data_IF_296054663547
#
_entry.id   IF_296054663547
#
_cell.length_a   1.000
_cell.length_b   1.000
_cell.length_c   1.000
_cell.angle_alpha   90.00
_cell.angle_beta   90.00
_cell.angle_gamma   90.00
#
_symmetry.space_group_name_H-M   'P 1'
#
loop_
_entity.id
_entity.type
_entity.pdbx_description
1 polymer ?
#
# COMPACT_ATOMS: atom_id res chain seq x y z
N UNK A 1 -24.14 -35.98 8.44
CA UNK A 1 -23.85 -34.53 9.27
C UNK A 1 -22.41 -34.05 9.42
N UNK A 2 -21.99 -33.53 8.73
CA UNK A 2 -20.23 -33.06 8.86
C UNK A 2 -20.46 -31.94 10.26
N UNK A 3 -19.29 -32.14 11.08
CA UNK A 3 -19.28 -31.26 12.35
C UNK A 3 -18.55 -30.43 12.15
N UNK A 4 -19.24 -29.30 12.44
CA UNK A 4 -18.78 -28.09 12.32
C UNK A 4 -17.43 -27.65 13.26
N UNK A 5 -17.10 -28.15 14.02
CA UNK A 5 -16.01 -28.55 14.96
C UNK A 5 -14.81 -28.10 14.60
N UNK A 6 -14.75 -28.75 12.93
CA UNK A 6 -13.00 -28.74 12.76
C UNK A 6 -13.05 -27.62 11.95
N UNK A 7 -13.69 -26.56 11.63
CA UNK A 7 -13.18 -25.63 10.93
C UNK A 7 -12.73 -24.46 11.91
N UNK A 8 -13.18 -24.49 13.45
CA UNK A 8 -12.66 -23.68 14.14
C UNK A 8 -10.85 -23.81 14.77
N UNK A 9 -10.84 -25.10 14.79
CA UNK A 9 -9.34 -25.95 14.81
C UNK A 9 -8.17 -25.15 14.13
N UNK A 10 -8.78 -25.09 12.81
CA UNK A 10 -8.01 -24.95 12.17
C UNK A 10 -7.27 -23.26 11.89
N UNK A 11 -8.38 -22.37 12.44
CA UNK A 11 -8.31 -21.09 12.59
C UNK A 11 -7.19 -20.94 13.54
N UNK A 12 -7.92 -21.01 14.88
CA UNK A 12 -6.94 -21.07 16.18
C UNK A 12 -5.37 -21.32 16.22
N UNK A 13 -5.10 -22.40 15.01
CA UNK A 13 -3.30 -23.04 14.98
C UNK A 13 -2.74 -22.14 14.04
N UNK A 14 -3.45 -21.35 13.10
CA UNK A 14 -2.76 -20.47 12.57
C UNK A 14 -2.35 -19.26 13.37
N UNK A 15 -3.51 -18.35 13.75
CA UNK A 15 -3.10 -17.23 14.82
C UNK A 15 -2.26 -17.78 15.86
N UNK A 16 -2.17 -18.81 16.30
CA UNK A 16 -1.41 -19.73 17.74
C UNK A 16 0.68 -19.25 16.81
N UNK A 17 0.68 -20.09 15.67
CA UNK A 17 1.60 -19.91 14.84
C UNK A 17 1.88 -18.95 14.40
N UNK A 18 1.47 -17.90 14.21
CA UNK A 18 2.02 -16.14 13.68
C UNK A 18 2.16 -15.65 15.31
N UNK A 19 1.87 -15.76 16.48
CA UNK A 19 1.81 -15.27 17.51
C UNK A 19 3.41 -16.23 18.38
N UNK A 20 3.20 -17.23 17.94
CA UNK A 20 4.55 -18.19 18.21
C UNK A 20 6.21 -17.40 17.39
N UNK A 21 5.53 -17.10 16.54
CA UNK A 21 7.08 -17.07 15.47
C UNK A 21 7.43 -15.73 15.65
N UNK A 22 6.25 -14.97 16.04
CA UNK A 22 6.85 -13.48 16.20
C UNK A 22 7.19 -13.35 17.49
N UNK A 23 7.05 -13.88 18.40
CA UNK A 23 7.77 -13.68 20.23
C UNK A 23 9.95 -13.76 19.66
N UNK A 24 10.15 -15.00 18.90
CA UNK A 24 11.57 -15.47 19.03
C UNK A 24 12.28 -14.31 18.57
N UNK A 25 11.78 -12.64 17.62
CA UNK A 25 12.59 -11.66 17.02
C UNK A 25 12.36 -10.35 18.45
N UNK A 26 12.33 -10.69 19.43
CA UNK A 26 11.99 -9.50 20.39
C UNK A 26 13.49 -9.24 20.84
N UNK A 27 14.57 -8.35 19.92
CA UNK A 27 15.48 -7.77 20.63
C UNK A 27 15.36 -7.37 21.81
N UNK A 28 16.02 -7.42 23.15
CA UNK A 28 15.76 -7.15 24.09
C UNK A 28 16.31 -5.61 24.25
N UNK A 29 15.85 -4.63 23.61
CA UNK A 29 17.21 -3.21 23.56
C UNK A 29 16.60 -2.22 23.90
N UNK A 30 15.38 -2.27 23.19
CA UNK A 30 14.28 -0.65 23.22
C UNK A 30 13.20 -1.02 23.55
N UNK A 31 13.13 0.45 24.85
CA UNK A 31 11.08 0.06 24.94
C UNK A 31 10.19 0.81 24.18
N UNK A 32 10.16 -0.10 23.46
CA UNK A 32 9.38 -0.04 21.88
C UNK A 32 8.06 0.16 22.51
N UNK A 33 7.16 1.44 22.01
CA UNK A 33 5.81 1.60 22.14
C UNK A 33 4.52 0.99 21.44
N UNK A 34 5.40 0.50 20.45
CA UNK A 34 4.49 -0.05 19.07
C UNK A 34 4.46 -1.79 19.06
N UNK A 35 3.83 -2.48 19.04
CA UNK A 35 3.56 -3.96 18.98
C UNK A 35 3.01 -4.46 17.24
N UNK A 36 4.40 -4.14 16.55
CA UNK A 36 4.16 -4.30 15.11
C UNK A 36 3.01 -5.51 14.75
N UNK A 37 2.80 -6.67 15.71
CA UNK A 37 1.93 -7.52 14.91
C UNK A 37 0.57 -6.81 15.07
N UNK A 38 0.09 -5.82 16.32
CA UNK A 38 -0.74 -4.92 16.19
C UNK A 38 -1.32 -3.89 14.62
N UNK A 39 0.36 -3.26 14.51
CA UNK A 39 -0.11 -2.62 13.55
C UNK A 39 -0.63 -3.58 12.29
N UNK A 40 0.00 -4.72 11.79
CA UNK A 40 -0.61 -5.18 10.79
C UNK A 40 -1.76 -5.81 10.89
N UNK A 41 -2.14 -6.08 12.00
CA UNK A 41 -3.85 -6.44 12.31
C UNK A 41 -4.70 -4.78 12.04
N UNK A 42 -4.24 -3.65 12.78
CA UNK A 42 -5.44 -2.44 11.91
C UNK A 42 -4.97 -2.34 10.82
N UNK A 43 -3.72 -2.39 10.13
CA UNK A 43 -3.81 -2.05 8.79
C UNK A 43 -4.75 -3.04 8.09
N UNK A 44 -4.77 -4.28 8.10
CA UNK A 44 -5.51 -5.22 7.77
C UNK A 44 -7.28 -5.23 7.93
N UNK A 45 -7.72 -4.59 9.13
CA UNK A 45 -8.94 -4.61 9.71
C UNK A 45 -9.78 -2.95 9.25
N UNK A 46 -8.57 -2.42 8.37
CA UNK A 46 -9.28 -0.89 8.06
C UNK A 46 -10.08 -0.82 6.97
N UNK A 47 -11.07 -0.30 7.27
CA UNK A 47 -12.21 -0.26 6.05
C UNK A 47 -12.06 0.28 5.22
N UNK A 48 -11.37 1.41 5.09
CA UNK A 48 -11.15 2.35 3.83
C UNK A 48 -9.37 2.83 4.30
N UNK A 49 -8.47 3.49 3.35
CA UNK A 49 -7.17 4.09 3.52
C UNK A 49 -7.21 5.11 2.16
N UNK A 50 -6.75 6.12 1.92
CA UNK A 50 -6.34 7.49 1.57
C UNK A 50 -4.65 7.45 1.79
N UNK A 51 -3.98 7.90 0.61
CA UNK A 51 -2.14 7.81 0.98
C UNK A 51 -2.06 8.34 -0.38
N UNK A 52 -0.96 9.10 -0.54
CA UNK A 52 -0.54 9.55 -1.39
C UNK A 52 1.22 8.74 -1.47
N UNK A 53 1.24 8.36 -3.40
CA UNK A 53 2.61 8.00 -3.07
C UNK A 53 3.36 8.51 -4.60
N UNK A 54 4.97 8.99 -4.49
CA UNK A 54 5.66 9.63 -5.09
C UNK A 54 6.65 8.50 -5.39
N UNK A 55 7.07 8.67 -6.42
CA UNK A 55 8.15 7.67 -7.49
C UNK A 55 9.13 8.78 -8.10
N UNK A 56 10.38 8.72 -8.08
CA UNK A 56 11.69 9.06 -8.39
C UNK A 56 12.72 8.15 -8.98
N UNK A 57 13.34 8.14 -10.14
CA UNK A 57 14.90 7.48 -10.50
C UNK A 57 13.93 6.79 -11.32
N UNK A 58 13.58 7.23 -12.38
CA UNK A 58 12.96 6.80 -13.93
C UNK A 58 14.19 6.31 -14.48
N UNK A 59 14.32 5.49 -15.11
CA UNK A 59 15.88 5.03 -16.14
C UNK A 59 15.45 5.92 -17.17
N UNK A 60 14.24 6.48 -18.11
CA UNK A 60 13.92 7.76 -19.01
C UNK A 60 13.63 9.01 -18.44
N UNK A 61 14.59 9.93 -18.77
CA UNK A 61 14.86 11.43 -18.27
C UNK A 61 13.43 12.14 -18.60
N UNK A 62 12.83 11.40 -19.73
CA UNK A 62 11.69 12.32 -19.59
C UNK A 62 10.20 12.17 -19.10
N UNK A 63 10.69 10.99 -18.54
CA UNK A 63 9.43 9.86 -17.19
C UNK A 63 9.75 10.89 -15.51
N UNK A 64 10.92 11.73 -15.59
CA UNK A 64 11.47 12.46 -14.13
C UNK A 64 10.03 13.41 -14.30
N UNK A 65 9.03 13.61 -14.27
CA UNK A 65 8.25 14.53 -14.44
C UNK A 65 8.30 14.87 -12.44
N UNK A 66 9.30 16.45 -12.39
CA UNK A 66 8.90 16.79 -11.43
C UNK A 66 7.74 17.09 -10.82
N UNK A 67 7.62 17.27 -9.65
CA UNK A 67 5.77 17.05 -9.34
C UNK A 67 4.81 15.44 -9.62
N UNK A 68 5.57 14.92 -9.68
CA UNK A 68 4.58 13.68 -10.32
C UNK A 68 4.27 13.00 -8.98
N UNK A 69 3.05 12.71 -8.56
CA UNK A 69 2.66 11.14 -7.57
C UNK A 69 1.34 11.10 -7.96
N UNK A 70 1.01 10.14 -6.91
CA UNK A 70 -0.24 9.20 -7.07
C UNK A 70 -1.27 9.52 -5.76
N UNK A 71 -2.66 9.67 -5.82
CA UNK A 71 -3.38 9.51 -4.80
C UNK A 71 -4.14 8.64 -4.89
N UNK A 72 -4.26 7.51 -3.66
CA UNK A 72 -4.92 6.43 -3.76
C UNK A 72 -6.10 6.30 -3.12
N UNK A 73 -7.31 5.71 -3.30
CA UNK A 73 -8.44 5.34 -2.94
C UNK A 73 -8.22 4.02 -2.81
N UNK A 74 -8.72 3.75 -1.19
CA UNK A 74 -8.93 1.96 -1.56
C UNK A 74 -9.70 1.61 0.32
N UNK A 75 -10.22 0.92 -0.40
CA UNK A 75 -11.26 -0.07 0.46
C UNK A 75 -11.57 -1.57 -0.29
N UNK A 76 -12.37 -2.65 0.68
CA UNK A 76 -12.35 -3.95 0.10
C UNK A 76 -12.83 -3.79 -1.45
N UNK A 77 -13.89 -3.03 -1.36
CA UNK A 77 -14.82 -3.63 -2.72
C UNK A 77 -14.40 -2.22 -3.50
N UNK A 78 -13.63 -1.43 -3.28
CA UNK A 78 -13.00 -0.12 -4.37
C UNK A 78 -11.69 0.10 -4.44
N UNK A 79 -11.42 0.22 -5.77
CA UNK A 79 -10.04 1.09 -5.44
C UNK A 79 -10.13 2.03 -6.61
N UNK A 80 -9.66 3.60 -5.99
CA UNK A 80 -9.26 4.49 -7.47
C UNK A 80 -7.58 4.65 -7.05
N UNK A 81 -7.35 5.44 -7.87
CA UNK A 81 -5.84 5.61 -8.03
C UNK A 81 -5.94 6.97 -9.38
N UNK A 82 -5.62 8.28 -8.82
CA UNK A 82 -5.32 9.54 -9.49
C UNK A 82 -3.55 9.65 -9.67
N UNK A 83 -3.78 9.79 -11.06
CA UNK A 83 -2.21 10.01 -11.36
C UNK A 83 -2.06 11.55 -11.40
N UNK A 84 -1.16 12.27 -10.81
CA UNK A 84 -0.79 13.86 -10.81
C UNK A 84 0.43 14.00 -11.39
N UNK A 85 0.26 14.96 -12.48
CA UNK A 85 1.66 15.84 -13.18
C UNK A 85 1.31 17.35 -13.20
N UNK A 86 2.50 17.51 -12.67
CA UNK A 86 2.44 19.03 -12.84
C UNK A 86 1.45 19.57 -11.97
N UNK A 87 0.89 18.99 -10.52
CA UNK A 87 -0.23 19.28 -10.03
C UNK A 87 -1.92 18.88 -10.84
N UNK A 88 -1.53 18.70 -12.04
CA UNK A 88 -3.08 18.39 -12.32
C UNK A 88 -3.40 16.97 -13.24
N UNK A 89 -4.34 16.04 -12.55
CA UNK A 89 -4.46 14.92 -12.75
C UNK A 89 -4.99 14.36 -14.38
N UNK A 90 -4.01 13.70 -14.69
CA UNK A 90 -3.49 13.35 -16.15
C UNK A 90 -4.32 11.90 -16.26
N UNK A 91 -4.40 11.14 -15.23
CA UNK A 91 -5.00 9.96 -15.43
C UNK A 91 -5.44 9.66 -13.93
N UNK A 92 -6.76 9.09 -14.31
CA UNK A 92 -7.56 8.29 -13.11
C UNK A 92 -7.85 6.81 -13.57
N UNK A 93 -7.88 5.90 -12.46
CA UNK A 93 -8.04 3.76 -12.71
C UNK A 93 -8.92 4.08 -11.12
N UNK A 94 -10.24 3.70 -11.60
CA UNK A 94 -11.45 3.23 -10.96
C UNK A 94 -11.44 1.79 -11.09
N UNK A 95 -11.56 1.18 -10.06
CA UNK A 95 -12.23 -0.37 -9.79
C UNK A 95 -13.50 -0.37 -9.34
N UNK A 96 -14.10 -0.88 -8.98
CA UNK A 96 -15.47 -1.18 -8.46
C UNK A 96 -15.56 -2.92 -8.44
N UNK A 97 -15.04 -3.71 -7.06
CA UNK A 97 -14.88 -5.07 -7.66
C UNK A 97 -16.53 -5.44 -7.17
N UNK A 98 -17.20 -5.37 -6.37
CA UNK A 98 -18.81 -5.75 -6.23
C UNK A 98 -19.41 -5.36 -7.85
N UNK A 99 -19.46 -4.42 -8.36
CA UNK A 99 -20.25 -4.43 -9.53
C UNK A 99 -19.13 -4.84 -10.56
N UNK A 100 -17.92 -5.80 -10.59
CA UNK A 100 -16.94 -5.62 -11.51
C UNK A 100 -16.76 -5.06 -12.61
N UNK A 101 -16.74 -3.60 -12.14
CA UNK A 101 -16.50 -2.11 -13.22
C UNK A 101 -15.34 -1.58 -12.87
N UNK A 102 -14.52 -1.73 -14.21
CA UNK A 102 -13.42 -0.63 -14.57
C UNK A 102 -13.46 0.70 -15.22
N UNK A 103 -13.05 1.91 -15.11
CA UNK A 103 -12.76 3.05 -15.10
C UNK A 103 -11.78 3.41 -15.46
N UNK A 104 -11.30 3.59 -16.75
CA UNK A 104 -10.24 4.44 -17.02
C UNK A 104 -10.27 5.58 -17.49
N UNK A 105 -10.03 7.01 -17.15
CA UNK A 105 -9.76 8.04 -17.45
C UNK A 105 -8.21 8.66 -18.03
N UNK A 106 -8.16 8.57 -19.22
CA UNK A 106 -6.78 10.00 -19.84
C UNK A 106 -7.34 11.44 -19.92
N UNK A 107 -6.72 12.46 -18.85
CA UNK A 107 -7.63 13.50 -19.19
C UNK A 107 -6.64 14.08 -19.93
N UNK A 108 -5.41 13.60 -20.32
CA UNK A 108 -4.45 14.78 -21.24
C UNK A 108 -5.08 14.38 -22.66
N UNK A 109 -5.72 13.20 -23.19
CA UNK A 109 -6.14 12.81 -24.54
C UNK A 109 -7.37 13.37 -24.71
N UNK A 110 -8.54 13.32 -23.40
CA UNK A 110 -9.59 13.30 -23.72
C UNK A 110 -10.33 12.04 -23.18
N UNK A 111 -9.84 11.08 -23.25
CA UNK A 111 -10.56 9.55 -23.32
C UNK A 111 -10.33 8.58 -22.24
N UNK A 112 -11.57 8.07 -22.35
CA UNK A 112 -12.30 6.80 -21.55
C UNK A 112 -12.12 5.39 -21.79
N UNK A 113 -12.48 4.73 -21.18
CA UNK A 113 -12.83 3.52 -21.33
C UNK A 113 -13.62 3.37 -19.73
N UNK A 114 -14.83 2.72 -20.04
CA UNK A 114 -15.54 1.89 -18.95
C UNK A 114 -16.17 0.09 -19.42
N UNK A 115 -15.80 -0.52 -18.85
CA UNK A 115 -15.52 -1.96 -19.21
C UNK A 115 -16.20 -3.27 -17.68
N UNK A 116 -16.68 -4.18 -18.31
CA UNK A 116 -17.04 -5.17 -17.30
C UNK A 116 -15.56 -5.81 -17.05
N UNK A 117 -15.38 -6.26 -15.66
CA UNK A 117 -14.11 -7.07 -15.25
C UNK A 117 -14.75 -8.64 -15.97
N UNK A 118 -13.43 -9.32 -15.92
CA UNK A 118 -13.69 -11.13 -15.66
C UNK A 118 -13.27 -11.69 -14.19
N UNK A 119 -13.73 -12.53 -13.66
CA UNK A 119 -13.68 -13.13 -12.61
C UNK A 119 -12.26 -13.29 -11.84
N UNK A 120 -11.47 -13.83 -13.33
CA UNK A 120 -9.83 -13.54 -12.83
C UNK A 120 -9.23 -12.21 -12.71
N UNK A 121 -9.69 -11.08 -13.44
CA UNK A 121 -9.47 -9.83 -13.08
C UNK A 121 -9.64 -9.20 -11.72
N UNK A 122 -10.56 -9.74 -11.58
CA UNK A 122 -10.85 -9.43 -9.84
C UNK A 122 -10.17 -9.70 -8.89
N UNK A 123 -10.01 -11.35 -9.13
CA UNK A 123 -9.06 -11.77 -8.12
C UNK A 123 -7.56 -11.44 -8.41
N UNK A 124 -7.28 -10.82 -9.65
CA UNK A 124 -5.72 -10.40 -9.29
C UNK A 124 -5.80 -8.66 -8.90
N UNK A 125 -6.91 -7.91 -9.48
CA UNK A 125 -6.92 -6.35 -8.50
C UNK A 125 -6.74 -7.13 -6.88
N UNK A 126 -7.30 -7.82 -6.26
CA UNK A 126 -7.79 -7.97 -4.75
C UNK A 126 -6.11 -9.19 -4.53
N UNK A 127 -5.55 -9.79 -5.59
CA UNK A 127 -3.87 -10.40 -5.23
C UNK A 127 -3.04 -9.28 -5.40
N UNK A 128 -3.51 -7.66 -5.94
CA UNK A 128 -2.32 -6.95 -6.00
C UNK A 128 -2.14 -6.09 -4.46
N UNK A 129 -2.51 -6.59 -3.93
CA UNK A 129 -2.18 -6.75 -2.24
C UNK A 129 -0.49 -6.91 -1.83
N UNK A 130 0.00 -8.16 -2.74
CA UNK A 130 1.87 -7.81 -2.33
C UNK A 130 2.55 -6.80 -3.27
N UNK A 131 1.47 -6.04 -3.88
CA UNK A 131 3.01 -5.10 -4.25
C UNK A 131 3.34 -3.86 -3.39
N UNK A 132 4.40 -3.75 -3.08
CA UNK A 132 5.19 -2.78 -2.23
C UNK A 132 4.49 -1.29 -1.90
N UNK A 133 4.07 -1.17 -2.94
CA UNK A 133 3.30 0.04 -3.37
C UNK A 133 1.83 0.37 -2.42
N UNK A 134 1.59 -0.67 -1.73
CA UNK A 134 0.19 -0.13 -0.73
C UNK A 134 0.33 -0.65 1.10
N UNK A 135 0.24 0.38 1.94
CA UNK A 135 0.35 0.37 2.84
C UNK A 135 0.43 -1.11 3.93
N UNK A 136 -0.85 -1.95 3.16
CA UNK A 136 -0.64 -2.96 3.80
C UNK A 136 0.55 -3.71 3.55
N UNK A 137 0.97 -4.26 2.35
CA UNK A 137 1.89 -4.84 1.92
C UNK A 137 3.44 -4.47 2.27
N UNK A 138 3.31 -3.33 2.21
CA UNK A 138 4.69 -2.41 2.74
C UNK A 138 5.06 -3.33 4.27
N UNK A 139 4.24 -2.87 5.32
CA UNK A 139 4.17 -3.39 6.66
C UNK A 139 4.20 -4.60 6.76
N UNK A 140 3.68 -5.67 6.08
CA UNK A 140 3.60 -7.56 5.69
C UNK A 140 5.01 -7.71 5.63
N UNK A 141 5.69 -7.19 4.21
CA UNK A 141 7.21 -6.95 3.87
C UNK A 141 8.05 -7.17 4.64
N UNK A 142 8.04 -6.04 5.46
CA UNK A 142 9.16 -5.28 6.41
C UNK A 142 8.99 -6.34 7.43
N UNK A 143 8.32 -6.50 7.77
CA UNK A 143 7.75 -7.59 9.19
C UNK A 143 8.34 -9.36 8.92
N UNK A 144 7.79 -9.96 7.24
CA UNK A 144 8.48 -10.76 6.80
C UNK A 144 10.08 -10.77 6.89
N UNK A 145 10.71 -9.55 6.63
CA UNK A 145 12.16 -9.42 6.25
C UNK A 145 12.88 -9.23 7.42
N UNK A 146 14.08 -9.95 7.41
CA UNK A 146 15.41 -9.26 8.60
C UNK A 146 15.09 -8.14 8.75
N UNK A 147 15.18 -7.34 9.92
CA UNK A 147 14.79 -5.96 10.02
C UNK A 147 15.08 -5.55 11.72
N UNK A 148 15.29 -3.97 11.94
CA UNK A 148 15.90 -3.23 13.15
C UNK A 148 14.82 -2.25 13.50
N UNK A 149 14.44 -2.12 14.40
CA UNK A 149 13.99 -0.87 15.13
C UNK A 149 14.66 0.38 14.99
N UNK A 150 13.96 1.62 14.79
CA UNK A 150 14.59 3.37 14.40
C UNK A 150 14.31 3.71 15.50
N UNK A 151 15.15 4.76 15.68
CA UNK A 151 14.58 5.44 16.78
C UNK A 151 13.35 6.63 16.81
N UNK A 152 12.63 6.98 17.70
CA UNK A 152 10.96 7.48 17.88
C UNK A 152 11.30 8.98 17.43
N UNK A 153 11.02 9.16 16.15
CA UNK A 153 10.77 10.61 15.37
C UNK A 153 9.19 11.25 15.13
N UNK A 154 9.57 12.62 15.58
CA UNK A 154 8.04 13.38 15.09
C UNK A 154 8.00 13.55 13.07
N UNK A 155 6.66 13.21 12.62
CA UNK A 155 6.53 12.91 11.19
C UNK A 155 5.61 13.57 11.37
N UNK A 156 5.49 15.19 10.53
CA UNK A 156 4.38 16.19 10.71
C UNK A 156 3.17 15.89 11.74
N UNK A 157 3.87 16.34 12.98
CA UNK A 157 3.72 16.72 14.14
C UNK A 157 3.00 15.14 15.00
N UNK A 158 3.20 13.90 14.57
CA UNK A 158 2.79 12.77 15.05
C UNK A 158 4.15 12.21 15.39
N UNK A 159 4.15 11.57 16.33
CA UNK A 159 5.43 10.51 17.24
C UNK A 159 5.17 9.42 16.83
N UNK A 160 5.96 8.94 15.63
CA UNK A 160 6.30 7.51 15.48
C UNK A 160 7.57 7.21 15.41
N UNK A 161 7.08 5.54 15.79
CA UNK A 161 8.06 4.75 15.76
C UNK A 161 8.57 3.94 14.34
N UNK A 162 9.74 3.71 14.14
CA UNK A 162 9.92 2.93 12.53
C UNK A 162 10.56 1.57 12.79
N UNK A 163 10.69 0.74 11.73
CA UNK A 163 12.06 -0.40 11.73
C UNK A 163 12.27 0.09 10.22
N UNK A 164 13.36 -0.19 9.53
CA UNK A 164 13.96 -0.61 8.95
C UNK A 164 14.44 -2.32 8.12
N UNK A 165 14.67 -2.29 6.93
CA UNK A 165 14.93 -3.80 6.40
C UNK A 165 16.28 -3.45 5.49
N UNK A 166 17.31 -3.41 5.67
CA UNK A 166 17.95 -4.14 4.29
C UNK A 166 18.26 -5.22 3.68
N UNK A 167 17.30 -5.83 3.69
CA UNK A 167 17.03 -7.60 3.35
C UNK A 167 16.76 -7.35 1.88
N UNK A 168 17.56 -8.04 0.96
CA UNK A 168 16.94 -7.52 -0.22
C UNK A 168 17.01 -9.26 -0.80
N UNK A 169 16.74 -10.08 0.02
CA UNK A 169 16.72 -11.61 -0.22
C UNK A 169 15.18 -11.90 -1.30
N UNK A 170 15.75 -12.91 -2.66
CA UNK A 170 14.51 -12.73 -3.60
C UNK A 170 14.23 -11.64 -4.47
N UNK A 171 14.95 -10.43 -4.29
CA UNK A 171 14.73 -8.82 -5.25
C UNK A 171 16.06 -9.56 -5.71
N UNK A 172 15.95 -9.03 -7.58
CA UNK A 172 17.06 -8.71 -8.32
C UNK A 172 17.72 -7.42 -8.41
N UNK A 173 17.90 -7.06 -7.74
CA UNK A 173 18.67 -5.44 -7.42
C UNK A 173 20.22 -5.53 -6.67
N UNK A 174 20.64 -4.61 -6.40
CA UNK A 174 22.39 -4.30 -6.32
C UNK A 174 22.13 -4.13 -4.62
N UNK A 175 21.05 -3.31 -4.43
CA UNK A 175 20.88 -2.82 -2.88
C UNK A 175 19.22 -2.27 -2.77
N UNK A 176 18.70 -2.55 -1.62
CA UNK A 176 17.52 -2.62 -0.98
C UNK A 176 17.73 -1.53 0.39
N UNK A 177 16.93 -0.82 0.97
CA UNK A 177 16.29 -0.45 1.57
C UNK A 177 14.76 -0.17 2.36
N UNK A 178 14.11 -0.43 2.85
CA UNK A 178 12.88 -0.32 3.30
C UNK A 178 12.69 0.05 4.74
N UNK A 179 12.15 1.57 4.73
CA UNK A 179 11.32 1.72 6.18
C UNK A 179 9.57 2.25 6.69
N UNK A 180 9.65 1.62 7.53
CA UNK A 180 8.49 1.84 7.90
C UNK A 180 8.03 2.70 8.92
N UNK A 181 7.20 3.86 9.20
CA UNK A 181 6.77 4.55 10.76
C UNK A 181 5.62 4.36 10.63
N UNK A 182 5.14 4.19 11.97
CA UNK A 182 4.32 4.10 12.44
C UNK A 182 3.38 5.27 13.82
N UNK A 183 2.74 5.93 14.04
CA UNK A 183 2.14 6.57 14.96
C UNK A 183 2.21 5.65 16.24
N UNK A 184 2.70 6.29 17.08
CA UNK A 184 3.13 5.43 18.66
C UNK A 184 1.54 5.64 19.18
N UNK A 185 0.81 6.28 19.14
CA UNK A 185 -0.95 6.49 19.68
C UNK A 185 -1.54 5.78 19.07
N UNK A 186 -1.28 5.90 17.64
CA UNK A 186 -2.78 5.13 16.62
C UNK A 186 -2.40 3.91 16.40
N UNK A 187 -0.93 3.78 16.19
CA UNK A 187 -0.61 2.22 15.31
C UNK A 187 -0.60 2.06 13.97
N UNK A 188 -0.99 3.25 13.46
CA UNK A 188 -0.99 3.24 12.26
C UNK A 188 0.06 3.79 11.14
N UNK A 189 0.65 3.34 10.25
CA UNK A 189 1.10 3.82 9.41
C UNK A 189 1.32 5.29 8.96
N UNK A 190 2.22 6.05 8.91
CA UNK A 190 2.42 7.62 8.38
C UNK A 190 3.26 7.76 7.40
N UNK A 191 4.59 6.95 7.52
CA UNK A 191 5.14 7.42 6.52
C UNK A 191 5.71 6.05 6.21
N UNK A 192 6.37 5.94 4.46
CA UNK A 192 6.83 4.46 4.01
C UNK A 192 7.89 5.30 3.47
N UNK A 193 9.16 4.45 3.09
CA UNK A 193 10.16 4.57 2.50
C UNK A 193 10.58 3.39 1.85
N UNK A 194 11.29 3.25 0.61
CA UNK A 194 11.68 2.21 -0.18
C UNK A 194 12.92 3.26 -1.20
N UNK A 195 13.80 2.50 -1.16
CA UNK A 195 15.21 3.07 -1.86
C UNK A 195 15.82 1.66 -2.50
N UNK A 196 15.84 1.76 -3.86
CA UNK A 196 16.02 0.58 -4.28
C UNK A 196 17.04 1.10 -5.59
N UNK A 197 18.39 0.54 -5.34
CA UNK A 197 19.82 0.65 -6.49
C UNK A 197 19.30 -0.87 -7.68
N UNK A 198 18.98 -0.60 -8.38
CA UNK A 198 18.98 -1.56 -9.74
C UNK A 198 20.01 -2.39 -10.26
N UNK A 199 19.96 -3.65 -10.84
CA UNK A 199 21.40 -4.30 -11.61
C UNK A 199 21.76 -2.98 -12.27
N UNK A 200 21.26 -2.07 -12.87
CA UNK A 200 21.98 -0.27 -13.51
C UNK A 200 22.51 0.36 -13.01
N UNK A 201 22.18 0.18 -11.36
CA UNK A 201 22.79 1.02 -11.20
C UNK A 201 22.25 2.66 -10.85
N UNK A 202 21.18 2.36 -11.13
CA UNK A 202 20.02 3.34 -11.30
C UNK A 202 19.32 3.51 -9.47
N UNK A 203 19.18 4.60 -8.77
CA UNK A 203 18.63 4.89 -7.83
C UNK A 203 16.93 5.03 -8.23
N UNK A 204 15.86 4.29 -7.47
CA UNK A 204 14.87 4.35 -7.72
C UNK A 204 14.37 4.82 -5.78
N UNK A 205 13.24 5.79 -5.98
CA UNK A 205 12.52 5.81 -4.50
C UNK A 205 11.08 5.91 -4.68
N UNK A 206 11.06 4.99 -3.34
CA UNK A 206 9.45 5.53 -3.26
C UNK A 206 8.69 5.87 -1.97
N UNK A 207 8.13 6.93 -2.33
CA UNK A 207 7.65 7.24 -0.74
C UNK A 207 6.09 6.72 -0.69
N UNK A 208 5.58 6.47 0.20
CA UNK A 208 4.20 6.50 0.88
C UNK A 208 3.36 7.49 2.33
N UNK A 209 3.16 8.38 1.85
CA UNK A 209 2.69 9.33 3.04
C UNK A 209 1.18 9.91 2.73
N UNK A 210 0.72 11.01 3.44
CA UNK A 210 -0.35 11.66 3.93
C UNK A 210 -1.60 10.39 4.01
N UNK A 211 -1.28 9.36 5.31
CA UNK A 211 -2.56 8.37 5.17
C UNK A 211 -2.90 9.02 5.97
N UNK A 212 -4.78 8.41 5.46
CA UNK A 212 -6.11 8.91 6.00
C UNK A 212 -6.65 7.21 6.19
N UNK A 213 -6.50 7.06 7.74
CA UNK A 213 -7.44 5.75 7.91
C UNK A 213 -8.52 5.71 8.32
N UNK A 214 -9.39 4.34 8.20
CA UNK A 214 -10.67 4.28 8.65
C UNK A 214 -11.37 4.91 7.82
N UNK A 215 -11.09 5.69 6.62
CA UNK A 215 -12.61 6.47 6.18
C UNK A 215 -13.39 5.89 5.09
N UNK A 216 -14.93 5.97 5.24
CA UNK A 216 -15.54 5.42 4.78
C UNK A 216 -15.56 6.07 3.53
N UNK A 217 -15.52 5.15 2.92
CA UNK A 217 -15.25 4.98 0.94
C UNK A 217 -16.43 4.30 0.66
N UNK A 218 -17.42 5.30 -0.35
CA UNK A 218 -18.91 4.89 -0.75
C UNK A 218 -18.39 4.89 -2.54
N UNK A 219 -18.73 4.17 -3.17
CA UNK A 219 -18.45 3.79 -4.72
C UNK A 219 -19.17 5.26 -5.21
N UNK A 220 -20.05 5.86 -5.13
CA UNK A 220 -20.55 6.75 -4.82
C UNK A 220 -19.69 8.52 -5.11
N UNK A 221 -18.87 8.19 -4.08
CA UNK A 221 -18.32 9.36 -3.27
C UNK A 221 -16.56 9.12 -4.15
N UNK A 222 -16.10 8.06 -5.04
CA UNK A 222 -15.18 7.74 -5.56
C UNK A 222 -15.15 7.36 -6.56
N UNK A 223 -16.35 7.03 -7.41
CA UNK A 223 -16.36 7.27 -8.75
C UNK A 223 -16.09 8.14 -9.70
N UNK A 224 -14.94 8.53 -10.89
CA UNK A 224 -14.52 8.82 -11.52
C UNK A 224 -15.60 9.75 -12.36
N UNK A 225 -16.08 11.15 -12.27
CA UNK A 225 -16.93 11.84 -13.26
C UNK A 225 -16.46 11.49 -14.47
N UNK A 226 -16.95 11.21 -15.47
CA UNK A 226 -16.85 10.84 -17.15
C UNK A 226 -17.00 11.82 -17.77
N UNK A 227 -16.15 13.66 -18.15
CA UNK A 227 -16.59 14.65 -18.51
C UNK A 227 -17.27 14.56 -20.13
N UNK A 228 -18.31 15.22 -20.13
CA UNK A 228 -19.71 14.78 -20.94
C UNK A 228 -18.04 14.91 -22.73
N UNK A 229 -17.12 15.48 -22.83
CA UNK A 229 -16.27 15.85 -24.16
C UNK A 229 -15.45 14.41 -24.13
N UNK A 230 -15.30 14.08 -23.36
CA UNK A 230 -14.50 12.81 -23.35
C UNK A 230 -15.35 11.51 -24.67
N UNK A 231 -14.27 10.81 -24.99
CA UNK A 231 -14.34 9.82 -26.11
C UNK A 231 -14.13 8.95 -25.51
N UNK A 232 -14.94 7.80 -25.81
CA UNK A 232 -14.47 6.09 -25.70
C UNK A 232 -13.72 6.60 -26.22
N UNK A 233 -12.40 5.13 -25.77
CA UNK A 233 -11.12 4.05 -25.91
C UNK A 233 -11.62 3.25 -27.13
#
# INVERSE_FOLDING_TARGET
>A
MKNPITKFAAAAVIITAITLGLFEFIDTGSQSGVVWAEVAQNVEASQGVIWRLRETGSRDPNDDWPNSYMITWRSPAITRTDRYRGGQIWRTIYYNLDTKTVIGVLHDVQRYHKEAMSDERVQSVRADKDRWTTSQSLINHLLARKHHSLDQKMIDGVLCEGIETTDASGLPVKSFTARGWVSVETGYPVLGEIEIIDDGGIRHTTTLDQFQWNVDLSASDVEPEIPTDYEPL
#
